data_IF_183952030743
#
_entry.id   IF_183952030743
#
_cell.length_a   1.000
_cell.length_b   1.000
_cell.length_c   1.000
_cell.angle_alpha   90.00
_cell.angle_beta   90.00
_cell.angle_gamma   90.00
#
_symmetry.space_group_name_H-M   'P 1'
#
loop_
_entity.id
_entity.type
_entity.pdbx_description
1 polymer ?
#
# COMPACT_ATOMS: atom_id res chain seq x y z
N UNK A 1 -2.18 20.23 -29.61
CA UNK A 1 -1.97 19.08 -29.85
C UNK A 1 -0.76 18.17 -28.75
N UNK A 2 0.13 19.11 -28.42
CA UNK A 2 1.24 18.47 -27.38
C UNK A 2 0.78 18.31 -26.08
N UNK A 3 -0.23 19.47 -25.28
CA UNK A 3 -0.89 19.80 -24.22
C UNK A 3 -1.17 18.50 -23.33
N UNK A 4 -2.57 17.83 -24.55
CA UNK A 4 -3.30 16.95 -23.91
C UNK A 4 -2.53 15.59 -23.88
N UNK A 5 -1.69 15.53 -24.33
CA UNK A 5 -0.35 14.16 -24.30
C UNK A 5 0.32 14.48 -23.25
N UNK A 6 1.02 15.53 -22.55
CA UNK A 6 1.47 15.61 -21.34
C UNK A 6 0.59 15.63 -20.06
N UNK A 7 -0.71 16.32 -20.00
CA UNK A 7 -2.13 16.16 -19.40
C UNK A 7 -1.84 14.35 -19.04
N UNK A 8 -2.18 14.07 -20.36
CA UNK A 8 -2.75 11.87 -19.63
C UNK A 8 -1.13 11.73 -19.48
N UNK A 9 -0.13 11.81 -19.31
CA UNK A 9 1.32 11.73 -18.86
C UNK A 9 1.14 11.74 -17.54
N UNK A 10 0.66 13.01 -16.91
CA UNK A 10 0.96 13.51 -15.74
C UNK A 10 -0.54 12.96 -14.84
N UNK A 11 -2.10 12.23 -15.67
CA UNK A 11 -2.95 11.87 -14.97
C UNK A 11 -2.35 10.62 -14.59
N UNK A 12 -1.75 10.06 -15.52
CA UNK A 12 -0.78 8.30 -15.14
C UNK A 12 -0.14 8.37 -14.23
N UNK A 13 0.69 9.33 -14.34
CA UNK A 13 1.73 10.02 -13.16
C UNK A 13 1.29 9.97 -11.81
N UNK A 14 0.18 10.89 -11.61
CA UNK A 14 -1.08 10.85 -10.65
C UNK A 14 -1.91 9.82 -10.16
N UNK A 15 -2.05 8.84 -10.73
CA UNK A 15 -2.21 7.51 -10.59
C UNK A 15 -1.68 5.67 -10.17
N UNK A 16 -0.26 6.89 -10.67
CA UNK A 16 1.13 6.09 -9.84
C UNK A 16 1.57 6.51 -8.90
N UNK A 17 0.70 7.55 -8.10
CA UNK A 17 1.44 8.54 -6.62
C UNK A 17 0.53 7.11 -5.74
N UNK A 18 1.72 6.69 -4.93
CA UNK A 18 0.86 5.66 -4.35
C UNK A 18 0.59 6.24 -2.71
N UNK A 19 1.37 7.52 -2.65
CA UNK A 19 0.99 8.63 -1.27
C UNK A 19 -0.05 9.38 -1.46
N UNK A 20 -0.59 9.31 -2.61
CA UNK A 20 -1.88 10.09 -2.83
C UNK A 20 -3.27 8.89 -2.33
N UNK A 21 -2.83 7.70 -1.69
CA UNK A 21 -3.56 6.84 -1.09
C UNK A 21 -3.40 7.01 -0.06
N UNK A 22 -2.16 7.21 0.81
CA UNK A 22 -2.23 7.41 2.69
C UNK A 22 -2.97 8.78 2.86
N UNK A 23 -3.15 9.93 2.18
CA UNK A 23 -4.17 10.79 2.70
C UNK A 23 -5.72 10.61 2.42
N UNK A 24 -6.01 9.34 2.26
CA UNK A 24 -7.57 9.08 2.56
C UNK A 24 -7.43 7.84 3.75
N UNK A 25 -6.30 7.67 4.38
CA UNK A 25 -6.53 6.76 5.95
C UNK A 25 -5.76 5.50 5.56
N UNK A 26 -4.89 5.38 4.29
CA UNK A 26 -3.96 4.04 4.51
C UNK A 26 -3.26 4.16 5.19
N UNK A 27 -2.10 3.01 4.95
CA UNK A 27 -0.80 2.88 5.76
C UNK A 27 0.13 2.09 4.29
N UNK A 28 1.39 2.93 4.22
CA UNK A 28 2.36 1.79 3.60
C UNK A 28 3.07 0.83 4.53
N UNK A 29 3.25 -0.18 4.21
CA UNK A 29 3.60 -1.15 4.90
C UNK A 29 5.25 -1.84 4.82
N UNK A 30 6.36 -1.16 5.61
CA UNK A 30 7.98 -1.51 4.89
C UNK A 30 8.26 -2.10 6.00
N UNK A 31 9.39 -2.81 5.91
CA UNK A 31 10.11 -3.43 6.48
C UNK A 31 10.82 -2.84 7.39
N UNK A 32 11.52 -3.16 8.60
CA UNK A 32 11.58 -2.68 9.96
C UNK A 32 12.96 -1.49 9.84
N UNK A 33 13.78 -1.98 8.81
CA UNK A 33 14.95 -1.87 8.27
C UNK A 33 14.62 -0.70 6.93
N UNK A 34 13.05 -0.14 6.71
CA UNK A 34 12.67 0.89 6.01
C UNK A 34 13.22 0.30 4.05
N UNK A 35 14.01 -0.42 4.04
CA UNK A 35 14.41 -0.99 2.95
C UNK A 35 13.45 -1.01 1.50
N UNK A 36 12.44 -1.71 2.69
CA UNK A 36 11.12 -2.06 1.12
C UNK A 36 9.97 -2.33 1.83
N UNK A 37 9.06 -1.80 0.88
CA UNK A 37 8.17 -2.11 0.95
C UNK A 37 7.02 -3.17 0.51
N UNK A 38 6.48 -3.79 1.37
CA UNK A 38 5.47 -5.37 2.05
C UNK A 38 3.95 -4.89 0.97
N UNK A 39 4.14 -5.96 -0.27
CA UNK A 39 2.99 -5.87 -0.48
C UNK A 39 2.01 -6.92 -0.90
N UNK A 40 2.78 -7.94 -0.36
CA UNK A 40 2.00 -9.47 0.04
C UNK A 40 2.39 -10.05 1.36
N UNK A 41 1.45 -10.57 1.91
CA UNK A 41 1.28 -11.12 3.48
C UNK A 41 1.89 -12.20 3.99
N UNK A 42 2.01 -12.84 2.34
CA UNK A 42 3.00 -14.38 2.76
C UNK A 42 4.58 -14.18 2.23
N UNK A 43 5.09 -12.93 2.10
CA UNK A 43 6.64 -12.63 2.79
C UNK A 43 7.06 -12.31 4.11
N UNK A 44 5.58 -12.34 4.79
CA UNK A 44 5.80 -11.87 6.32
C UNK A 44 5.70 -13.35 6.95
N UNK A 45 6.58 -13.16 8.65
CA UNK A 45 6.47 -14.11 9.03
C UNK A 45 5.56 -13.84 10.70
N UNK A 46 4.96 -14.66 11.50
CA UNK A 46 4.02 -13.78 12.70
C UNK A 46 5.89 -13.49 13.64
N UNK A 47 5.50 -12.32 14.38
CA UNK A 47 6.81 -11.68 14.87
C UNK A 47 7.27 -10.15 14.43
N UNK A 48 7.17 -11.01 12.64
CA UNK A 48 8.66 -9.79 12.18
C UNK A 48 7.76 -8.24 12.33
N UNK A 49 9.18 -7.47 12.99
CA UNK A 49 8.77 -6.02 13.03
C UNK A 49 8.61 -5.28 11.30
N UNK A 50 7.41 -4.32 11.94
CA UNK A 50 7.52 -3.39 10.21
C UNK A 50 6.95 -2.03 10.72
N UNK A 51 7.13 -1.20 9.49
CA UNK A 51 7.05 0.26 10.24
C UNK A 51 5.77 0.74 9.18
N UNK A 52 4.55 1.19 9.84
CA UNK A 52 3.65 1.57 9.01
C UNK A 52 3.63 3.46 8.72
N UNK A 53 3.90 3.48 7.63
CA UNK A 53 3.55 5.37 7.03
C UNK A 53 2.50 5.44 6.31
N UNK A 54 2.15 6.50 7.19
CA UNK A 54 1.13 7.20 7.30
C UNK A 54 1.04 8.72 6.46
N UNK A 55 0.31 9.72 6.00
CA UNK A 55 0.58 10.52 5.25
C UNK A 55 1.47 11.69 6.01
N UNK A 56 1.60 11.90 7.24
CA UNK A 56 2.43 13.01 8.34
C UNK A 56 3.48 12.31 9.12
N UNK A 57 3.07 10.79 10.05
CA UNK A 57 3.45 10.04 10.76
C UNK A 57 3.94 8.64 10.60
N UNK A 58 4.26 7.46 11.72
CA UNK A 58 4.61 6.24 11.98
C UNK A 58 4.85 5.45 12.85
N UNK A 59 4.40 4.65 12.50
CA UNK A 59 4.11 3.66 13.67
C UNK A 59 5.09 2.04 13.43
N UNK A 60 5.61 1.63 14.91
CA UNK A 60 6.15 1.00 14.63
C UNK A 60 4.94 -0.63 15.12
N UNK A 61 4.97 -1.67 14.58
CA UNK A 61 4.03 -2.87 14.37
C UNK A 61 5.13 -4.44 14.75
N UNK A 62 4.40 -5.15 14.98
CA UNK A 62 4.29 -6.73 15.17
C UNK A 62 3.59 -7.50 14.31
N UNK A 63 3.97 -8.20 13.87
CA UNK A 63 2.87 -9.45 13.10
C UNK A 63 2.60 -10.31 14.15
N UNK A 64 1.12 -10.34 14.19
CA UNK A 64 0.63 -11.50 15.05
C UNK A 64 0.51 -12.53 14.43
N UNK A 65 -0.29 -12.65 13.18
CA UNK A 65 -0.48 -14.00 12.28
C UNK A 65 -0.30 -13.54 10.67
N UNK A 66 0.01 -14.51 10.05
CA UNK A 66 -0.53 -14.39 8.44
C UNK A 66 -1.57 -15.43 8.13
N UNK A 67 -2.05 -15.43 7.28
CA UNK A 67 -3.52 -15.92 6.61
C UNK A 67 -3.22 -16.01 5.08
N UNK A 68 -4.09 -16.92 4.94
CA UNK A 68 -4.52 -16.78 3.31
C UNK A 68 -5.53 -15.36 3.26
N UNK A 69 -5.28 -14.35 2.30
CA UNK A 69 -6.45 -13.69 2.16
C UNK A 69 -7.36 -14.10 0.93
N UNK A 70 -8.83 -14.19 1.65
CA UNK A 70 -9.62 -15.11 1.18
C UNK A 70 -10.21 -13.86 -0.73
N UNK A 71 -9.93 -14.21 -1.30
CA UNK A 71 -10.09 -13.60 -2.53
C UNK A 71 -11.55 -13.79 -2.82
N UNK A 72 -12.43 -12.50 -2.31
CA UNK A 72 -13.74 -12.67 -1.91
C UNK A 72 -14.63 -11.78 -1.73
N UNK A 73 -13.96 -10.43 -2.16
CA UNK A 73 -15.38 -9.30 -1.96
C UNK A 73 -16.12 -9.54 -3.54
N UNK A 74 -15.73 -10.55 -4.07
CA UNK A 74 -16.56 -10.48 -5.51
C UNK A 74 -17.89 -11.73 -4.96
N UNK A 75 -18.98 -11.19 -4.47
CA UNK A 75 -20.42 -11.76 -4.47
C UNK A 75 -21.50 -10.12 -4.37
N UNK A 76 -21.01 -9.79 -5.31
CA UNK A 76 -22.21 -8.61 -5.75
C UNK A 76 -23.46 -9.81 -5.83
N UNK A 77 -24.19 -10.33 -4.89
CA UNK A 77 -25.30 -11.15 -5.63
C UNK A 77 -26.50 -9.57 -4.84
N UNK A 78 -27.78 -10.19 -5.88
CA UNK A 78 -28.21 -11.35 -6.44
C UNK A 78 -28.46 -12.08 -8.00
#
# INVERSE_FOLDING_TARGET
>A
RSRARLDRLSAQLGSLDPTAVLSRGYAMVLRADESSVVSAAAQLRPDDRLTLQFAVDRAGVRVESVGPGEPGDEVASP
#
